data_IF_126114690394
#
_entry.id   IF_126114690394
#
_cell.length_a   1.000
_cell.length_b   1.000
_cell.length_c   1.000
_cell.angle_alpha   90.00
_cell.angle_beta   90.00
_cell.angle_gamma   90.00
#
_symmetry.space_group_name_H-M   'P 1'
#
loop_
_entity.id
_entity.type
_entity.pdbx_description
1 polymer ?
#
# COMPACT_ATOMS: atom_id res chain seq x y z
N UNK A 1 -6.21 -0.74 16.32
CA UNK A 1 -7.46 -0.62 17.38
C UNK A 1 -6.68 -1.27 18.83
N UNK A 2 -6.80 -0.83 19.63
CA UNK A 2 -6.75 -1.60 21.18
C UNK A 2 -5.74 -1.21 21.72
N UNK A 3 -4.21 -1.39 21.40
CA UNK A 3 -3.17 -1.50 21.71
C UNK A 3 -2.06 -0.79 20.82
N UNK A 4 -1.85 -0.30 19.68
CA UNK A 4 -1.28 0.39 18.97
C UNK A 4 -1.98 1.57 18.16
N UNK A 5 -1.67 3.27 17.92
CA UNK A 5 -2.20 4.18 17.56
C UNK A 5 -1.29 3.93 15.84
N UNK A 6 -1.11 2.74 15.80
CA UNK A 6 -0.40 3.34 14.46
C UNK A 6 -1.84 3.75 13.28
N UNK A 7 -0.71 4.83 12.43
CA UNK A 7 -1.82 5.60 11.64
C UNK A 7 -0.79 5.47 9.83
N UNK A 8 -1.52 4.46 8.90
CA UNK A 8 -0.72 4.44 7.68
C UNK A 8 -1.51 4.96 6.70
N UNK A 9 -0.91 5.81 5.73
CA UNK A 9 -0.87 6.21 4.35
C UNK A 9 -0.36 5.73 3.04
N UNK A 10 -1.14 4.96 2.63
CA UNK A 10 -1.40 4.19 1.37
C UNK A 10 -1.51 5.29 -0.04
N UNK A 11 -0.32 5.00 -1.09
CA UNK A 11 -0.47 5.68 -2.13
C UNK A 11 -0.39 4.83 -3.14
N UNK A 12 -1.39 5.71 -4.13
CA UNK A 12 -0.98 4.73 -5.56
C UNK A 12 0.52 5.24 -6.30
N UNK A 13 1.12 4.56 -6.91
CA UNK A 13 2.27 4.99 -7.56
C UNK A 13 1.98 4.47 -9.04
N UNK A 14 2.37 5.26 -9.79
CA UNK A 14 1.93 5.34 -11.17
C UNK A 14 3.51 5.12 -12.03
N UNK A 15 3.87 4.77 -13.75
CA UNK A 15 4.59 4.94 -14.14
C UNK A 15 6.14 4.51 -13.77
N UNK A 16 5.60 3.14 -13.07
CA UNK A 16 6.99 2.65 -12.11
C UNK A 16 7.91 2.21 -13.48
N UNK A 17 9.75 2.25 -13.20
CA UNK A 17 10.48 1.67 -13.87
C UNK A 17 11.58 1.26 -12.60
N UNK A 18 12.01 -0.21 -13.38
CA UNK A 18 12.55 -0.48 -12.29
C UNK A 18 14.08 -0.11 -11.89
N UNK A 19 14.17 -0.31 -10.70
CA UNK A 19 14.97 0.66 -10.15
C UNK A 19 16.50 -0.06 -9.88
N UNK A 20 17.75 -0.29 -9.98
CA UNK A 20 18.65 -1.32 -9.06
C UNK A 20 19.03 -0.84 -8.13
N UNK A 21 19.33 -2.01 -6.93
CA UNK A 21 19.52 -2.02 -5.47
C UNK A 21 20.44 -1.40 -5.53
N UNK A 22 21.26 -0.56 -4.40
CA UNK A 22 22.42 -0.13 -3.77
C UNK A 22 23.63 -0.86 -4.09
N UNK A 23 24.70 -0.64 -4.69
CA UNK A 23 26.22 -1.26 -4.71
C UNK A 23 26.14 -1.89 -3.19
N UNK A 24 26.95 -3.12 -3.26
CA UNK A 24 27.02 -3.77 -2.09
C UNK A 24 25.45 -3.95 -1.13
N UNK A 25 24.67 -3.70 -1.53
CA UNK A 25 23.25 -3.82 -0.97
C UNK A 25 22.76 -5.53 -0.73
N UNK A 26 23.19 -6.14 0.38
CA UNK A 26 22.40 -7.47 0.80
C UNK A 26 21.27 -7.43 1.80
N UNK A 27 20.24 -7.99 1.30
CA UNK A 27 18.69 -8.04 2.31
C UNK A 27 18.99 -8.67 3.71
N UNK A 28 18.93 -7.97 4.77
CA UNK A 28 19.05 -8.70 6.24
C UNK A 28 17.61 -8.57 6.77
N UNK A 29 17.90 -9.33 7.80
CA UNK A 29 16.58 -9.66 9.13
C UNK A 29 15.44 -10.20 7.91
N UNK A 30 14.22 -9.48 8.90
CA UNK A 30 12.99 -9.55 7.76
C UNK A 30 13.01 -9.46 6.44
N UNK A 31 13.57 -8.86 5.96
CA UNK A 31 13.74 -8.57 4.49
C UNK A 31 14.37 -9.92 3.36
N UNK A 32 15.30 -10.83 4.36
CA UNK A 32 16.05 -11.97 3.34
C UNK A 32 14.87 -12.52 2.97
N UNK A 33 13.73 -12.90 3.77
CA UNK A 33 12.96 -14.14 2.78
C UNK A 33 11.29 -13.08 2.38
N UNK A 34 11.53 -11.84 1.89
CA UNK A 34 10.81 -11.51 1.14
C UNK A 34 11.14 -11.29 -0.27
N UNK A 35 9.90 -11.97 -0.66
CA UNK A 35 9.74 -12.13 -2.24
C UNK A 35 9.07 -10.26 -3.30
N UNK A 36 9.26 -10.45 -4.27
CA UNK A 36 8.63 -8.99 -4.60
C UNK A 36 7.66 -9.97 -6.45
N UNK A 37 6.94 -9.96 -6.62
CA UNK A 37 5.90 -10.77 -7.66
C UNK A 37 5.25 -9.31 -8.46
N UNK A 38 4.67 -9.41 -9.30
CA UNK A 38 3.52 -8.70 -10.10
C UNK A 38 2.05 -9.56 -10.22
N UNK A 39 1.52 -9.15 -9.77
CA UNK A 39 0.12 -9.82 -9.78
C UNK A 39 -1.32 -9.03 -10.60
N UNK A 40 -1.84 -9.17 -11.11
CA UNK A 40 -3.38 -8.65 -11.96
C UNK A 40 -4.18 -8.07 -10.46
N UNK A 41 -4.60 -6.74 -10.53
CA UNK A 41 -5.22 -5.78 -9.61
C UNK A 41 -6.77 -7.14 -9.43
N UNK A 42 -7.26 -7.27 -10.35
CA UNK A 42 -8.73 -8.14 -10.46
C UNK A 42 -8.53 -9.36 -9.62
N UNK A 43 -7.34 -10.09 -10.00
CA UNK A 43 -6.81 -11.31 -8.86
C UNK A 43 -6.59 -10.99 -7.35
N UNK A 44 -5.70 -9.87 -7.55
CA UNK A 44 -5.93 -9.48 -5.64
C UNK A 44 -7.07 -9.78 -5.29
N UNK A 45 -8.15 -8.70 -5.81
CA UNK A 45 -9.40 -8.60 -5.25
C UNK A 45 -10.21 -9.90 -4.84
N UNK A 46 -10.23 -10.59 -6.13
CA UNK A 46 -10.62 -12.24 -6.26
C UNK A 46 -9.80 -12.79 -4.33
N UNK A 47 -8.36 -12.97 -4.58
CA UNK A 47 -8.11 -13.90 -3.57
C UNK A 47 -7.81 -13.04 -1.86
N UNK A 48 -8.37 -11.95 -1.77
CA UNK A 48 -8.87 -11.24 -0.74
C UNK A 48 -10.55 -11.83 -0.16
N UNK A 49 -11.30 -11.55 -1.26
CA UNK A 49 -13.06 -12.21 -1.12
C UNK A 49 -12.40 -13.65 -0.70
N UNK A 50 -11.37 -14.62 -1.12
CA UNK A 50 -11.42 -16.27 -0.99
C UNK A 50 -10.65 -16.09 -0.03
N UNK A 51 -10.11 -14.88 0.99
CA UNK A 51 -9.19 -15.13 2.37
C UNK A 51 -8.08 -15.29 2.51
N UNK A 52 -7.53 -15.08 0.92
CA UNK A 52 -6.40 -15.55 0.69
C UNK A 52 -5.12 -14.64 0.76
N UNK A 53 -5.81 -13.99 1.08
CA UNK A 53 -4.62 -12.38 1.02
C UNK A 53 -5.35 -11.60 2.54
N UNK A 54 -4.69 -11.88 3.43
CA UNK A 54 -5.03 -11.31 4.86
C UNK A 54 -4.38 -9.77 5.56
N UNK A 55 -3.15 -9.33 4.56
CA UNK A 55 -2.45 -8.46 5.30
C UNK A 55 -3.26 -7.22 5.31
N UNK A 56 -3.69 -6.17 6.60
CA UNK A 56 -4.71 -5.42 6.03
C UNK A 56 -4.27 -4.28 5.52
N UNK A 57 -2.83 -4.24 5.60
CA UNK A 57 -2.56 -2.63 4.40
C UNK A 57 -2.98 -3.02 2.88
N UNK A 58 -2.15 -4.38 2.64
CA UNK A 58 -2.80 -5.09 1.51
C UNK A 58 -3.88 -4.90 0.98
N UNK A 59 -5.01 -5.30 1.83
CA UNK A 59 -6.20 -5.19 1.92
C UNK A 59 -6.99 -3.85 1.50
N UNK A 60 -6.46 -2.89 2.26
CA UNK A 60 -7.01 -1.59 2.38
C UNK A 60 -6.43 -1.06 0.64
N UNK A 61 -5.48 -1.53 0.46
CA UNK A 61 -4.90 -0.80 -0.84
C UNK A 61 -5.71 -0.90 -1.98
N UNK A 62 -5.27 -2.49 -1.82
CA UNK A 62 -5.99 -3.19 -3.60
C UNK A 62 -7.38 -2.74 -3.45
N UNK A 63 -8.36 -3.03 -2.34
CA UNK A 63 -9.79 -2.35 -2.43
C UNK A 63 -9.76 -1.41 -2.95
N UNK A 64 -9.09 0.03 -2.22
CA UNK A 64 -9.34 1.32 -2.45
C UNK A 64 -8.99 1.70 -3.90
N UNK A 65 -7.66 1.10 -4.50
CA UNK A 65 -7.99 1.31 -5.83
C UNK A 65 -8.29 0.55 -6.89
N UNK A 66 -9.36 -0.70 -6.57
CA UNK A 66 -10.08 -1.22 -7.40
C UNK A 66 -11.44 -0.43 -7.49
N UNK A 67 -11.88 0.35 -6.41
CA UNK A 67 -12.91 0.97 -5.88
C UNK A 67 -12.75 2.40 -6.70
N UNK A 68 -11.36 3.14 -6.65
CA UNK A 68 -10.79 4.47 -7.55
C UNK A 68 -11.16 4.12 -9.23
N UNK A 69 -11.00 2.60 -9.50
CA UNK A 69 -10.82 2.40 -10.83
C UNK A 69 -11.89 2.22 -11.43
N UNK A 70 -12.84 1.63 -11.00
CA UNK A 70 -14.03 1.39 -11.06
C UNK A 70 -14.81 2.46 -11.22
N UNK A 71 -14.84 3.56 -10.36
CA UNK A 71 -15.41 4.91 -10.45
C UNK A 71 -14.87 5.57 -11.15
N UNK A 72 -13.48 5.39 -12.27
CA UNK A 72 -13.42 6.28 -13.02
C UNK A 72 -12.35 7.21 -12.29
N UNK A 73 -11.59 7.18 -11.18
CA UNK A 73 -11.67 8.53 -10.21
C UNK A 73 -9.82 8.29 -9.87
N UNK A 74 -8.90 7.32 -10.44
CA UNK A 74 -7.43 7.43 -10.41
C UNK A 74 -6.62 8.37 -10.63
N UNK A 75 -7.27 9.38 -11.56
CA UNK A 75 -6.81 11.11 -11.54
C UNK A 75 -7.71 11.53 -10.52
N UNK A 76 -8.04 11.67 -9.91
CA UNK A 76 -8.78 12.57 -9.03
C UNK A 76 -8.42 12.40 -7.13
N UNK A 77 -7.32 11.56 -6.99
CA UNK A 77 -6.90 10.91 -6.08
C UNK A 77 -6.38 12.01 -5.57
N UNK A 78 -6.17 12.62 -3.91
CA UNK A 78 -5.66 13.44 -3.56
C UNK A 78 -3.88 13.25 -3.54
N UNK A 79 -3.16 14.31 -3.69
CA UNK A 79 -1.69 14.92 -4.20
C UNK A 79 -0.92 14.14 -2.64
N UNK A 80 -0.07 13.32 -2.93
CA UNK A 80 0.61 12.74 -2.14
C UNK A 80 1.08 13.33 -1.19
N UNK A 81 1.63 15.03 -1.46
CA UNK A 81 2.07 16.40 -0.03
C UNK A 81 0.28 16.77 0.23
N UNK A 82 -1.05 16.08 0.32
CA UNK A 82 -1.76 16.55 0.68
C UNK A 82 -1.59 16.21 2.12
N UNK A 83 -2.09 17.26 3.22
CA UNK A 83 -2.08 17.13 4.65
C UNK A 83 -2.23 16.11 5.22
N UNK A 84 -2.29 15.49 6.39
CA UNK A 84 -2.36 14.28 6.58
C UNK A 84 -2.95 14.31 8.53
N UNK A 85 -4.25 14.54 8.40
CA UNK A 85 -5.07 15.23 9.77
C UNK A 85 -4.63 14.09 10.82
N UNK A 86 -5.11 12.58 10.63
CA UNK A 86 -4.34 11.44 11.24
C UNK A 86 -3.75 11.98 11.88
N UNK A 87 -2.18 11.93 11.19
CA UNK A 87 -0.95 12.23 11.48
C UNK A 87 -0.48 13.15 12.66
N UNK A 88 -1.37 14.32 12.18
CA UNK A 88 -1.35 16.10 12.99
C UNK A 88 -2.33 15.67 14.11
N UNK A 89 -3.02 14.64 14.24
CA UNK A 89 -3.66 14.95 15.61
C UNK A 89 -3.21 14.32 16.47
N UNK A 90 -2.51 12.88 16.05
CA UNK A 90 -1.19 11.68 16.21
C UNK A 90 -0.42 12.61 17.13
N UNK A 91 0.25 13.78 16.49
CA UNK A 91 1.57 14.30 16.53
C UNK A 91 1.14 15.25 18.01
N UNK A 92 -0.29 16.07 18.07
CA UNK A 92 -0.15 16.64 19.02
C UNK A 92 -1.34 15.95 20.47
N UNK A 93 -0.44 14.85 20.33
CA UNK A 93 -0.83 14.49 21.69
C UNK A 93 0.27 13.86 22.38
#
# INVERSE_FOLDING_TARGET
PGGCQEALRIYLARDLSPAPRPDGFVPEGEERLMTADWEPLDDLVAAIQDGQCQSPTLVTGVLATALAKAQGRLDDLRPAHSPWPVMDRRRAR
#
